data_IF_180541598492
#
_entry.id   IF_180541598492
#
_cell.length_a   1.000
_cell.length_b   1.000
_cell.length_c   1.000
_cell.angle_alpha   90.00
_cell.angle_beta   90.00
_cell.angle_gamma   90.00
#
_symmetry.space_group_name_H-M   'P 1'
#
loop_
_entity.id
_entity.type
_entity.pdbx_description
1 polymer ?
#
# COMPACT_ATOMS: atom_id res chain seq x y z
N UNK A 1 28.87 -3.89 2.95
CA UNK A 1 28.35 -2.63 3.63
C UNK A 1 26.71 -3.07 4.40
N UNK A 2 26.22 -3.04 5.73
CA UNK A 2 25.06 -3.44 6.74
C UNK A 2 24.17 -2.56 5.39
N UNK A 3 22.78 -3.36 5.13
CA UNK A 3 21.41 -2.74 4.64
C UNK A 3 20.73 -2.13 5.88
N UNK A 4 20.81 -1.02 6.32
CA UNK A 4 19.66 -0.65 7.29
C UNK A 4 18.82 0.36 7.26
N UNK A 5 17.60 0.20 7.16
CA UNK A 5 16.38 1.22 7.05
C UNK A 5 15.24 0.96 8.55
N UNK A 6 16.34 1.63 9.16
CA UNK A 6 15.69 2.24 10.56
C UNK A 6 14.18 3.08 10.47
N UNK A 7 14.20 2.81 9.04
CA UNK A 7 12.79 3.95 8.86
C UNK A 7 11.49 3.31 8.31
N UNK A 8 11.62 2.09 7.81
CA UNK A 8 10.83 0.95 8.02
C UNK A 8 10.65 0.20 9.47
N UNK A 9 11.87 -0.44 10.20
CA UNK A 9 11.74 -0.98 11.46
C UNK A 9 10.91 -0.30 12.55
N UNK A 10 10.86 1.25 12.69
CA UNK A 10 9.75 2.08 13.67
C UNK A 10 9.09 2.38 13.40
N UNK A 11 8.33 2.87 11.80
CA UNK A 11 7.15 3.55 11.45
C UNK A 11 6.92 1.84 10.36
N UNK A 12 7.18 1.76 9.60
CA UNK A 12 6.53 -0.05 8.20
C UNK A 12 6.14 -0.62 9.76
N UNK A 13 6.82 -1.44 9.79
CA UNK A 13 6.72 -2.28 10.58
C UNK A 13 5.52 -2.47 11.71
N UNK A 14 5.22 -1.20 12.16
CA UNK A 14 4.36 -0.69 13.30
C UNK A 14 2.64 -0.68 12.62
N UNK A 15 2.96 0.23 11.30
CA UNK A 15 1.40 -0.15 10.28
C UNK A 15 1.31 -0.86 9.64
N UNK A 16 2.52 -1.85 9.55
CA UNK A 16 1.79 -3.51 8.80
C UNK A 16 1.40 -3.72 9.83
N UNK A 17 1.55 -4.61 10.94
CA UNK A 17 0.72 -5.10 12.48
C UNK A 17 -0.28 -4.50 12.72
N UNK A 18 -0.77 -3.18 12.83
CA UNK A 18 -1.53 -2.06 12.98
C UNK A 18 -2.75 -2.64 11.64
N UNK A 19 -2.20 -2.58 10.45
CA UNK A 19 -3.15 -3.32 9.14
C UNK A 19 -3.62 -4.22 9.70
N UNK A 20 -2.52 -5.25 9.78
CA UNK A 20 -3.16 -7.03 10.01
C UNK A 20 -3.95 -7.01 10.96
N UNK A 21 -3.51 -6.43 11.94
CA UNK A 21 -4.53 -6.79 13.07
C UNK A 21 -6.26 -5.76 12.87
N UNK A 22 -6.33 -4.91 11.93
CA UNK A 22 -7.68 -4.91 11.26
C UNK A 22 -7.88 -5.20 10.21
N UNK A 23 -7.33 -6.32 9.29
CA UNK A 23 -7.76 -7.43 8.54
C UNK A 23 -7.95 -8.67 9.14
N UNK A 24 -7.46 -8.77 10.28
CA UNK A 24 -8.42 -10.23 11.25
C UNK A 24 -9.28 -9.80 11.70
N UNK A 25 -9.25 -8.58 12.76
CA UNK A 25 -10.58 -8.13 13.20
C UNK A 25 -11.78 -8.12 11.93
N UNK A 26 -11.66 -7.48 11.15
CA UNK A 26 -12.36 -7.55 9.34
C UNK A 26 -13.09 -9.27 9.46
N UNK A 27 -12.23 -10.45 9.20
CA UNK A 27 -12.34 -11.47 8.58
C UNK A 27 -13.03 -11.90 10.10
N UNK A 28 -12.53 -11.46 11.70
CA UNK A 28 -13.64 -12.24 12.72
C UNK A 28 -15.01 -11.67 12.50
N UNK A 29 -15.29 -10.44 12.30
CA UNK A 29 -16.47 -10.02 12.37
C UNK A 29 -17.48 -10.47 11.14
N UNK A 30 -17.18 -10.93 9.82
CA UNK A 30 -17.70 -11.80 8.82
C UNK A 30 -17.82 -13.51 8.98
N UNK A 31 -17.15 -13.46 10.48
CA UNK A 31 -17.35 -15.65 10.33
C UNK A 31 -18.10 -15.38 11.66
N UNK A 32 -18.08 -14.33 12.44
CA UNK A 32 -19.45 -14.11 13.55
C UNK A 32 -20.60 -13.26 12.93
N UNK A 33 -20.70 -12.99 12.02
CA UNK A 33 -21.71 -12.51 10.93
C UNK A 33 -22.43 -13.59 10.44
N UNK A 34 -21.85 -15.01 10.33
CA UNK A 34 -22.52 -15.82 9.71
C UNK A 34 -22.75 -16.82 10.84
N UNK A 35 -22.36 -16.84 12.05
CA UNK A 35 -22.52 -17.68 13.38
C UNK A 35 -23.90 -17.01 13.81
N UNK A 36 -24.07 -15.69 14.08
CA UNK A 36 -25.47 -15.11 14.14
C UNK A 36 -26.06 -15.52 13.39
N UNK A 37 -26.63 -16.37 12.22
CA UNK A 37 -27.76 -16.69 11.43
C UNK A 37 -27.96 -18.55 12.14
N UNK A 38 -27.20 -18.43 12.93
CA UNK A 38 -27.03 -20.28 12.98
C UNK A 38 -27.64 -20.69 14.52
N UNK A 39 -26.93 -19.16 15.62
CA UNK A 39 -27.66 -20.08 16.55
C UNK A 39 -28.97 -18.57 17.23
N UNK A 40 -29.42 -19.80 17.16
CA UNK A 40 -30.95 -19.46 18.30
C UNK A 40 -30.98 -19.20 19.42
N UNK A 41 -31.55 -17.92 19.57
CA UNK A 41 -31.81 -17.26 21.02
C UNK A 41 -32.45 -18.18 22.35
N UNK A 42 -33.30 -18.80 21.29
CA UNK A 42 -34.93 -20.13 21.93
C UNK A 42 -33.77 -20.83 22.55
N UNK A 43 -32.72 -21.75 22.23
CA UNK A 43 -32.18 -23.15 22.29
C UNK A 43 -30.67 -23.19 23.18
N UNK A 44 -29.95 -22.03 22.62
CA UNK A 44 -28.58 -20.98 23.57
C UNK A 44 -28.64 -19.62 23.79
N UNK A 45 -29.04 -19.15 24.67
CA UNK A 45 -29.34 -17.58 24.96
C UNK A 45 -27.97 -17.25 25.22
N UNK A 46 -27.20 -18.06 26.29
CA UNK A 46 -26.16 -17.54 26.47
C UNK A 46 -24.72 -17.21 24.87
N UNK A 47 -25.15 -18.26 24.08
CA UNK A 47 -24.12 -18.35 23.09
C UNK A 47 -24.61 -17.34 22.48
N UNK A 48 -25.67 -17.20 22.17
CA UNK A 48 -26.39 -15.96 21.37
C UNK A 48 -26.27 -14.52 21.74
N UNK A 49 -26.22 -14.38 23.29
CA UNK A 49 -25.34 -13.19 23.31
C UNK A 49 -23.92 -12.71 23.18
N UNK A 50 -22.78 -14.10 23.81
CA UNK A 50 -21.79 -13.56 23.83
C UNK A 50 -21.10 -14.17 22.31
N UNK A 51 -21.82 -14.73 20.84
CA UNK A 51 -21.67 -14.31 19.87
C UNK A 51 -22.06 -12.47 19.25
N UNK A 52 -23.39 -12.17 19.57
CA UNK A 52 -23.37 -11.05 19.11
C UNK A 52 -22.58 -9.84 19.88
N UNK A 53 -22.29 -9.90 21.25
CA UNK A 53 -21.29 -9.11 21.72
C UNK A 53 -20.04 -9.38 21.19
N UNK A 54 -19.62 -10.11 21.00
CA UNK A 54 -17.98 -10.60 20.49
C UNK A 54 -18.28 -9.96 18.91
N UNK A 55 -19.31 -9.93 18.26
CA UNK A 55 -19.55 -9.11 16.36
C UNK A 55 -19.22 -8.08 16.86
N UNK A 56 -20.37 -7.39 17.81
CA UNK A 56 -20.21 -5.78 18.18
C UNK A 56 -18.56 -5.60 18.40
N UNK A 57 -17.84 -5.96 19.18
CA UNK A 57 -16.55 -5.56 19.40
C UNK A 57 -15.94 -5.88 18.67
N UNK A 58 -15.72 -6.83 17.58
CA UNK A 58 -14.89 -7.04 17.04
C UNK A 58 -15.41 -5.69 15.25
N UNK A 59 -16.51 -5.51 14.96
CA UNK A 59 -16.46 -4.10 14.46
C UNK A 59 -16.54 -2.77 15.17
N UNK A 60 -16.27 -2.73 16.17
CA UNK A 60 -15.84 -1.67 17.04
C UNK A 60 -14.35 -1.64 16.89
N UNK A 61 -13.62 -2.60 16.94
CA UNK A 61 -11.84 -3.06 16.79
C UNK A 61 -11.32 -2.51 15.39
N UNK A 62 -12.63 -3.03 14.37
CA UNK A 62 -12.51 -2.75 12.90
C UNK A 62 -12.19 -1.51 12.65
N UNK A 63 -13.20 -0.99 13.05
CA UNK A 63 -13.68 0.70 13.37
C UNK A 63 -12.23 1.72 13.71
N UNK A 64 -11.75 1.63 15.03
CA UNK A 64 -10.98 2.18 15.68
C UNK A 64 -9.45 1.26 15.27
N UNK A 65 -9.10 0.37 14.68
CA UNK A 65 -7.73 0.49 13.88
C UNK A 65 -7.67 0.91 12.56
N UNK A 66 -9.10 0.92 11.79
CA UNK A 66 -8.79 1.75 10.23
C UNK A 66 -8.55 3.33 10.89
N UNK A 67 -9.50 4.05 12.05
CA UNK A 67 -8.72 5.25 11.88
C UNK A 67 -7.37 5.51 12.48
N UNK A 68 -7.01 4.53 13.61
CA UNK A 68 -5.08 4.53 14.02
C UNK A 68 -4.79 4.45 12.45
N UNK A 69 -5.03 3.00 12.04
CA UNK A 69 -3.96 3.44 10.97
C UNK A 69 -3.92 4.21 9.57
N UNK A 70 -4.78 4.72 9.36
CA UNK A 70 -5.25 6.20 8.08
C UNK A 70 -5.14 7.40 9.16
N UNK A 71 -5.14 7.33 10.64
CA UNK A 71 -4.61 9.05 10.96
C UNK A 71 -3.54 9.17 11.79
N UNK A 72 -3.28 8.30 12.40
CA UNK A 72 -1.66 8.25 12.97
C UNK A 72 -0.45 7.10 12.37
N UNK A 73 -1.04 5.99 12.09
CA UNK A 73 0.24 4.80 11.46
C UNK A 73 0.82 5.29 10.27
N UNK A 74 -0.29 5.74 9.61
CA UNK A 74 0.17 5.61 7.98
C UNK A 74 0.92 7.05 7.66
N UNK A 75 0.14 8.43 8.26
CA UNK A 75 0.88 9.58 7.76
C UNK A 75 2.56 9.75 8.72
N UNK A 76 2.97 8.93 9.94
CA UNK A 76 3.96 9.26 10.58
C UNK A 76 5.09 8.50 9.42
N UNK A 77 4.46 7.20 9.30
CA UNK A 77 5.58 6.43 8.13
C UNK A 77 5.70 7.03 7.02
N UNK A 78 4.81 7.93 6.28
CA UNK A 78 5.03 8.61 5.38
C UNK A 78 6.17 9.98 5.76
N UNK A 79 5.99 10.68 6.53
CA UNK A 79 5.99 12.05 6.82
C UNK A 79 7.96 11.57 7.04
N UNK A 80 8.17 10.34 7.47
CA UNK A 80 9.40 10.38 7.86
C UNK A 80 10.53 9.68 6.60
N UNK A 81 9.57 8.66 5.98
CA UNK A 81 9.76 8.38 4.78
C UNK A 81 10.52 9.43 3.59
N UNK A 82 9.67 10.76 3.83
CA UNK A 82 9.59 12.04 2.42
C UNK A 82 11.24 12.53 3.56
N UNK A 83 11.16 12.95 4.21
CA UNK A 83 12.13 13.23 5.54
C UNK A 83 13.54 12.53 5.02
N UNK A 84 13.42 11.71 5.43
CA UNK A 84 14.72 10.52 4.93
C UNK A 84 15.21 10.78 3.17
N UNK A 85 13.61 10.55 2.39
CA UNK A 85 14.12 10.75 0.63
C UNK A 85 14.84 12.45 0.84
N UNK A 86 13.96 13.29 1.57
CA UNK A 86 15.11 14.67 1.25
C UNK A 86 16.40 14.91 1.81
N UNK A 87 16.69 13.96 2.98
CA UNK A 87 17.82 14.35 3.53
C UNK A 87 18.99 13.87 2.50
N UNK A 88 18.25 12.65 2.16
CA UNK A 88 19.62 12.20 0.98
C UNK A 88 19.10 12.87 -0.25
N UNK A 89 18.36 13.26 -0.73
CA UNK A 89 18.54 14.00 -2.17
C UNK A 89 19.79 16.05 -1.70
N UNK A 90 19.37 16.10 -0.51
CA UNK A 90 20.06 17.29 -0.15
C UNK A 90 20.99 17.45 0.67
N UNK A 91 21.43 15.80 0.41
CA UNK A 91 22.68 15.47 1.70
C UNK A 91 22.93 16.28 3.13
N UNK A 92 21.69 16.03 3.82
CA UNK A 92 21.15 16.72 5.08
C UNK A 92 21.14 16.13 5.86
N UNK A 93 21.22 16.05 7.02
CA UNK A 93 20.65 15.13 8.30
C UNK A 93 19.62 16.00 8.89
N UNK A 94 18.39 15.38 8.37
CA UNK A 94 17.10 15.99 8.47
C UNK A 94 16.46 14.52 9.64
N UNK A 95 17.05 13.43 9.81
CA UNK A 95 16.47 12.84 11.20
C UNK A 95 17.16 11.93 11.79
N UNK A 96 17.25 11.63 12.34
CA UNK A 96 18.30 10.93 13.62
C UNK A 96 19.20 9.74 13.07
N UNK A 97 18.45 8.61 12.53
CA UNK A 97 18.49 7.75 11.61
C UNK A 97 18.06 7.30 10.41
N UNK A 98 19.20 7.72 9.45
CA UNK A 98 18.98 7.80 7.79
C UNK A 98 18.88 6.43 7.17
N UNK A 99 18.57 6.09 5.83
CA UNK A 99 18.04 4.34 5.51
C UNK A 99 19.91 4.40 4.73
N UNK A 100 20.68 3.53 5.32
CA UNK A 100 21.96 3.06 4.98
C UNK A 100 21.91 2.30 3.78
N UNK A 101 22.14 2.78 2.35
CA UNK A 101 22.13 1.67 0.89
C UNK A 101 20.35 2.13 0.04
N UNK A 102 20.05 2.82 1.07
CA UNK A 102 18.46 2.41 0.82
C UNK A 102 18.01 3.51 -0.80
N UNK A 103 18.88 4.50 -0.48
CA UNK A 103 19.10 5.49 -1.68
C UNK A 103 20.87 5.20 -2.13
N UNK A 104 20.97 5.59 -3.67
CA UNK A 104 22.22 5.35 -4.03
C UNK A 104 22.97 5.78 -5.19
N UNK A 105 21.79 6.94 -5.19
CA UNK A 105 21.97 7.90 -6.75
C UNK A 105 23.26 8.98 -6.30
N UNK A 106 24.48 9.16 -7.46
CA UNK A 106 25.28 9.62 -6.65
C UNK A 106 25.53 10.96 -8.11
N UNK A 107 23.85 11.17 -8.64
CA UNK A 107 23.90 12.54 -9.29
C UNK A 107 24.48 14.11 -8.34
N UNK A 108 25.11 14.79 -9.39
CA UNK A 108 25.64 16.41 -8.93
C UNK A 108 25.10 16.95 -8.15
N UNK A 109 23.88 17.64 -8.92
CA UNK A 109 22.75 18.32 -7.62
C UNK A 109 21.71 17.89 -7.09
N UNK A 110 21.29 18.37 -6.12
CA UNK A 110 20.30 17.84 -5.62
C UNK A 110 19.10 18.04 -6.38
N UNK A 111 18.53 18.36 -7.11
CA UNK A 111 17.34 18.57 -7.90
C UNK A 111 17.87 16.61 -8.74
N UNK A 112 19.39 16.58 -9.38
CA UNK A 112 18.99 15.23 -10.31
C UNK A 112 19.29 14.12 -9.56
N UNK A 113 19.61 14.24 -7.95
CA UNK A 113 19.39 13.35 -7.35
C UNK A 113 17.75 12.75 -6.75
N UNK A 114 17.25 14.35 -6.41
CA UNK A 114 15.76 14.18 -5.95
C UNK A 114 15.17 13.02 -7.25
N UNK A 115 15.92 13.83 -8.41
CA UNK A 115 14.68 12.89 -10.12
C UNK A 115 14.87 11.45 -9.84
N UNK A 116 16.28 11.30 -9.69
CA UNK A 116 16.72 10.19 -10.02
C UNK A 116 16.29 8.35 -8.66
N UNK A 117 15.96 9.48 -7.56
CA UNK A 117 15.49 8.90 -6.37
C UNK A 117 13.73 8.35 -6.67
N UNK A 118 13.53 9.65 -7.56
CA UNK A 118 12.07 9.61 -7.87
C UNK A 118 11.58 8.70 -8.66
N UNK A 119 12.74 8.79 -9.49
CA UNK A 119 12.74 7.48 -10.79
C UNK A 119 12.44 5.86 -10.28
N UNK A 120 13.23 5.82 -9.63
CA UNK A 120 13.50 5.05 -8.70
C UNK A 120 12.42 4.46 -8.13
N UNK A 121 12.47 4.77 -7.26
CA UNK A 121 11.00 5.09 -6.56
C UNK A 121 9.18 4.64 -7.02
N UNK A 122 9.41 5.61 -8.09
CA UNK A 122 8.41 5.29 -8.82
C UNK A 122 8.25 3.86 -9.84
N UNK A 123 9.56 3.73 -10.67
CA UNK A 123 9.71 2.34 -11.19
C UNK A 123 9.41 1.02 -9.94
N UNK A 124 9.75 1.02 -8.92
CA UNK A 124 9.76 -0.03 -8.11
C UNK A 124 8.04 -0.39 -7.40
N UNK A 125 7.61 1.30 -7.06
CA UNK A 125 6.42 1.40 -6.58
C UNK A 125 5.05 0.88 -7.96
N UNK A 126 5.24 1.26 -8.94
CA UNK A 126 4.40 0.71 -10.03
C UNK A 126 4.46 -0.71 -10.31
N UNK A 127 5.40 -1.55 -10.45
CA UNK A 127 5.73 -3.13 -10.57
C UNK A 127 5.24 -4.05 -9.91
N UNK A 128 5.35 -3.28 -8.26
CA UNK A 128 4.94 -3.66 -6.99
C UNK A 128 3.54 -3.45 -6.85
N UNK A 129 2.87 -2.62 -7.32
CA UNK A 129 1.79 -2.69 -7.38
C UNK A 129 0.62 -3.32 -8.58
N UNK A 130 1.65 -3.09 -9.42
CA UNK A 130 1.00 -4.30 -10.49
C UNK A 130 0.85 -6.07 -10.35
N UNK A 131 1.93 -6.01 -9.58
CA UNK A 131 1.70 -7.29 -9.06
C UNK A 131 1.08 -7.69 -7.70
N UNK A 132 1.29 -6.79 -6.85
CA UNK A 132 -0.08 -6.67 -6.34
C UNK A 132 -1.46 -6.81 -6.67
N UNK A 133 -2.06 -6.50 -8.05
CA UNK A 133 -2.81 -6.09 -8.63
C UNK A 133 -3.53 -7.38 -9.51
N UNK A 134 -2.75 -8.35 -9.78
CA UNK A 134 -2.62 -9.26 -10.02
C UNK A 134 -3.05 -10.49 -9.24
N UNK A 135 -2.55 -10.24 -7.96
CA UNK A 135 -2.55 -11.04 -6.93
C UNK A 135 -4.27 -10.95 -6.18
N UNK A 136 -4.58 -9.57 -6.23
CA UNK A 136 -6.15 -9.27 -5.84
C UNK A 136 -7.08 -9.77 -6.79
N UNK A 137 -7.00 -9.67 -8.03
CA UNK A 137 -7.57 -9.91 -8.77
C UNK A 137 -8.09 -11.25 -9.00
N UNK A 138 -6.67 -12.08 -8.93
CA UNK A 138 -6.77 -13.39 -8.37
C UNK A 138 -8.44 -14.11 -7.47
N UNK A 139 -7.58 -13.56 -6.31
CA UNK A 139 -8.20 -13.54 -5.42
C UNK A 139 -9.54 -13.27 -5.04
N UNK A 140 -10.02 -12.01 -5.81
CA UNK A 140 -11.41 -11.51 -5.98
C UNK A 140 -11.91 -12.17 -7.02
N UNK A 141 -11.69 -12.71 -8.33
CA UNK A 141 -12.58 -13.13 -9.18
C UNK A 141 -12.73 -15.08 -8.51
N UNK A 142 -11.67 -15.59 -7.74
CA UNK A 142 -12.44 -16.41 -6.53
C UNK A 142 -13.71 -16.43 -5.83
N UNK A 143 -13.10 -14.99 -4.99
CA UNK A 143 -14.70 -15.13 -3.90
C UNK A 143 -15.91 -14.67 -5.00
N UNK A 144 -15.61 -13.96 -5.86
CA UNK A 144 -17.07 -13.44 -6.93
C UNK A 144 -17.74 -14.60 -7.29
N UNK A 145 -17.03 -15.67 -7.84
CA UNK A 145 -17.46 -16.89 -8.25
C UNK A 145 -17.85 -17.84 -6.93
N UNK A 146 -17.37 -17.67 -6.17
CA UNK A 146 -18.03 -18.54 -4.82
C UNK A 146 -19.35 -17.77 -4.62
N UNK A 147 -19.25 -16.91 -4.31
CA UNK A 147 -20.20 -15.90 -3.81
C UNK A 147 -21.69 -16.02 -5.40
N UNK A 148 -21.44 -15.82 -6.36
CA UNK A 148 -22.10 -16.43 -7.57
C UNK A 148 -22.68 -18.14 -7.23
N UNK A 149 -21.99 -18.45 -6.98
CA UNK A 149 -22.50 -20.02 -7.18
C UNK A 149 -23.22 -20.49 -5.63
N UNK A 150 -22.75 -19.71 -5.02
CA UNK A 150 -24.16 -19.35 -3.38
C UNK A 150 -25.14 -18.63 -4.05
N UNK A 151 -25.68 -17.52 -4.81
CA UNK A 151 -26.39 -16.57 -4.88
C UNK A 151 -27.41 -17.89 -6.01
N UNK A 152 -26.60 -18.72 -6.90
CA UNK A 152 -27.35 -19.10 -7.72
C UNK A 152 -27.99 -20.40 -7.07
N UNK A 153 -27.32 -20.83 -5.72
CA UNK A 153 -27.98 -21.93 -5.79
C UNK A 153 -29.49 -21.95 -4.58
N UNK A 154 -30.41 -22.53 -5.43
CA UNK A 154 -31.59 -21.97 -4.70
C UNK A 154 -32.32 -22.43 -3.68
N UNK A 155 -31.49 -23.48 -2.69
CA UNK A 155 -31.83 -23.93 -1.23
C UNK A 155 -30.75 -22.97 -0.54
N UNK A 156 -29.92 -22.30 -0.71
CA UNK A 156 -29.13 -21.56 0.21
C UNK A 156 -29.95 -20.36 1.13
N UNK A 157 -30.00 -20.39 2.19
CA UNK A 157 -30.97 -19.23 3.26
C UNK A 157 -30.00 -17.68 2.90
N UNK A 158 -31.11 -16.57 2.11
CA UNK A 158 -30.89 -15.67 1.81
C UNK A 158 -30.05 -14.62 2.94
N UNK A 159 -29.95 -14.84 3.82
CA UNK A 159 -28.66 -14.45 5.35
C UNK A 159 -27.54 -14.70 4.66
N UNK A 160 -26.96 -16.07 4.23
CA UNK A 160 -26.28 -15.90 3.59
C UNK A 160 -25.46 -15.25 2.83
N UNK A 161 -26.56 -15.27 1.46
CA UNK A 161 -26.44 -14.75 0.38
C UNK A 161 -25.97 -13.39 0.87
N UNK A 162 -26.84 -12.30 1.34
CA UNK A 162 -26.48 -10.78 2.27
C UNK A 162 -25.32 -10.75 3.30
N UNK A 163 -24.65 -11.65 4.17
CA UNK A 163 -23.49 -11.58 4.84
C UNK A 163 -22.18 -11.39 3.44
N UNK A 164 -22.29 -12.53 2.81
CA UNK A 164 -21.29 -12.68 1.24
C UNK A 164 -21.40 -11.77 0.53
N UNK A 165 -22.21 -10.80 0.44
CA UNK A 165 -22.30 -9.77 -0.47
C UNK A 165 -21.67 -8.65 0.71
N UNK A 166 -22.20 -8.38 1.84
CA UNK A 166 -21.62 -7.41 2.63
C UNK A 166 -20.19 -7.61 2.72
N UNK A 167 -19.64 -8.86 3.04
CA UNK A 167 -17.93 -9.08 3.23
C UNK A 167 -17.30 -9.04 1.36
N UNK A 168 -18.09 -9.57 0.52
CA UNK A 168 -17.16 -8.76 -1.15
C UNK A 168 -17.31 -7.46 -1.21
N UNK A 169 -18.74 -6.85 -0.95
CA UNK A 169 -18.32 -5.62 -1.17
C UNK A 169 -18.13 -4.57 -0.34
N UNK A 170 -17.74 -4.98 0.65
CA UNK A 170 -16.74 -4.58 1.60
C UNK A 170 -16.03 -2.88 1.48
N UNK A 171 -16.06 -2.42 1.80
CA UNK A 171 -14.95 -1.01 1.19
C UNK A 171 -13.69 -1.30 1.58
N UNK A 172 -12.95 -2.58 2.92
CA UNK A 172 -11.72 -2.88 2.97
C UNK A 172 -11.56 -3.79 2.14
N UNK A 173 -12.65 -4.48 0.96
CA UNK A 173 -12.14 -5.28 -0.15
C UNK A 173 -12.05 -4.67 -1.00
N UNK A 174 -13.53 -3.93 -1.47
CA UNK A 174 -13.99 -3.55 -3.08
C UNK A 174 -12.84 -2.35 -3.41
N UNK A 175 -13.22 -1.27 -2.03
CA UNK A 175 -12.28 -0.17 -2.48
C UNK A 175 -10.97 0.12 -2.39
N UNK A 176 -10.40 -0.66 -1.45
CA UNK A 176 -8.92 -0.85 -1.64
C UNK A 176 -8.04 -1.35 -3.19
N UNK A 177 -8.86 -2.15 -3.47
CA UNK A 177 -8.67 -2.66 -5.05
C UNK A 177 -9.25 -1.60 -6.03
N UNK A 178 -10.09 -0.26 -5.46
CA UNK A 178 -10.11 0.59 -6.89
C UNK A 178 -8.80 1.47 -6.43
N UNK A 179 -8.48 2.19 -5.33
CA UNK A 179 -7.33 2.49 -4.87
C UNK A 179 -6.34 1.80 -5.26
N UNK A 180 -6.27 0.65 -5.25
CA UNK A 180 -4.66 0.02 -5.87
C UNK A 180 -4.73 0.47 -7.49
N UNK A 181 -5.95 0.24 -7.90
CA UNK A 181 -5.83 0.62 -9.37
C UNK A 181 -5.05 2.06 -9.98
N UNK A 182 -6.20 2.96 -9.33
CA UNK A 182 -5.53 4.41 -9.41
C UNK A 182 -4.44 4.68 -8.80
N UNK A 183 -3.43 4.02 -7.87
CA UNK A 183 -2.32 3.74 -7.24
C UNK A 183 -1.84 3.68 -8.36
N UNK A 184 -1.89 2.91 -8.89
CA UNK A 184 -0.90 2.19 -10.08
C UNK A 184 -0.64 3.26 -11.20
N UNK A 185 -1.45 3.87 -11.60
CA UNK A 185 -1.77 4.57 -12.95
C UNK A 185 -1.04 6.26 -11.70
N UNK A 186 -1.43 6.42 -10.95
CA UNK A 186 -0.39 7.60 -10.40
C UNK A 186 1.03 7.48 -10.04
N UNK A 187 1.54 6.05 -10.22
CA UNK A 187 2.89 5.66 -9.71
C UNK A 187 3.48 5.64 -11.41
N UNK A 188 3.12 5.10 -12.42
CA UNK A 188 2.86 4.92 -14.18
C UNK A 188 3.21 6.58 -14.48
N UNK A 189 2.16 6.93 -14.42
CA UNK A 189 2.83 8.84 -14.42
C UNK A 189 3.77 9.48 -14.33
N UNK A 190 3.84 9.15 -12.55
CA UNK A 190 4.93 9.99 -12.14
C UNK A 190 6.41 9.01 -12.98
N UNK A 191 6.16 8.18 -13.01
CA UNK A 191 7.82 7.00 -13.61
C UNK A 191 7.60 7.99 -15.45
N UNK A 192 6.47 7.53 -16.04
CA UNK A 192 6.61 8.47 -17.16
C UNK A 192 7.68 10.13 -17.44
N UNK A 193 6.18 10.48 -16.74
CA UNK A 193 7.02 12.37 -16.39
C UNK A 193 8.51 12.57 -15.77
N UNK A 194 8.91 11.82 -14.83
CA UNK A 194 10.20 11.76 -14.08
C UNK A 194 11.18 11.61 -15.28
N UNK A 195 11.03 10.31 -15.96
CA UNK A 195 11.72 9.49 -17.20
C UNK A 195 11.99 10.73 -17.95
N UNK A 196 11.00 11.28 -18.74
CA UNK A 196 11.20 11.72 -20.15
C UNK A 196 11.69 13.77 -19.88
N UNK A 197 11.91 14.05 -18.04
CA UNK A 197 12.60 15.03 -18.17
C UNK A 197 14.18 14.29 -18.28
N UNK A 198 14.72 13.39 -17.48
CA UNK A 198 16.35 12.94 -18.43
C UNK A 198 16.16 12.65 -19.42
N UNK A 199 15.32 12.02 -20.33
CA UNK A 199 15.71 11.98 -21.64
C UNK A 199 15.61 12.92 -22.30
N UNK A 200 15.00 14.17 -22.39
CA UNK A 200 14.92 15.47 -23.13
C UNK A 200 16.06 16.41 -22.58
N UNK A 201 16.96 15.80 -21.54
CA UNK A 201 18.07 16.78 -21.05
C UNK A 201 17.55 17.66 -20.61
N UNK A 202 16.40 18.21 -19.28
CA UNK A 202 16.16 19.01 -19.34
C UNK A 202 16.74 19.56 -17.69
N UNK A 203 17.40 20.71 -17.87
CA UNK A 203 17.74 21.25 -16.49
C UNK A 203 17.44 22.43 -16.05
N UNK A 204 18.70 22.90 -14.71
CA UNK A 204 18.47 23.91 -13.91
C UNK A 204 16.62 24.25 -13.48
N UNK A 205 16.49 25.57 -13.31
CA UNK A 205 15.49 25.55 -12.69
C UNK A 205 14.07 25.12 -13.62
N UNK A 206 13.74 24.49 -14.56
CA UNK A 206 13.05 24.19 -15.10
C UNK A 206 12.97 22.63 -14.88
N UNK A 207 13.68 21.82 -14.47
CA UNK A 207 14.35 20.67 -14.31
C UNK A 207 13.84 20.61 -12.64
N UNK A 208 14.00 21.15 -11.46
CA UNK A 208 13.83 21.51 -10.01
C UNK A 208 12.40 21.39 -10.22
N UNK A 209 11.81 22.86 -10.88
CA UNK A 209 10.03 22.77 -10.58
C UNK A 209 9.30 21.21 -11.09
N UNK A 210 10.10 20.95 -12.21
CA UNK A 210 9.22 19.62 -12.72
C UNK A 210 9.38 18.20 -11.72
N UNK A 211 10.66 17.95 -11.06
CA UNK A 211 10.76 16.88 -10.26
C UNK A 211 9.93 17.26 -8.72
N UNK A 212 9.66 18.64 -8.19
CA UNK A 212 9.19 19.09 -7.23
C UNK A 212 7.50 19.02 -7.37
N UNK A 213 6.70 18.72 -8.89
CA UNK A 213 5.70 18.96 -9.04
C UNK A 213 5.06 17.13 -8.99
N UNK A 214 6.25 16.45 -9.29
CA UNK A 214 6.00 15.03 -9.83
C UNK A 214 6.54 14.60 -8.42
N UNK A 215 7.21 15.20 -7.48
CA UNK A 215 7.39 14.36 -5.95
C UNK A 215 5.86 14.61 -5.33
N UNK A 216 5.43 16.04 -5.18
CA UNK A 216 4.03 16.24 -4.61
C UNK A 216 3.36 15.46 -5.03
N UNK A 217 3.33 15.27 -6.53
CA UNK A 217 1.87 14.12 -6.94
C UNK A 217 2.44 12.99 -6.88
N UNK A 218 2.92 12.30 -6.44
CA UNK A 218 3.92 10.95 -6.18
C UNK A 218 3.21 10.87 -4.83
N UNK A 219 3.63 11.83 -3.59
CA UNK A 219 3.66 11.37 -2.22
C UNK A 219 1.93 11.68 -2.09
N UNK A 220 1.73 12.39 -2.19
CA UNK A 220 0.15 12.87 -2.50
C UNK A 220 -0.51 11.72 -2.87
N UNK A 221 -0.20 11.22 -3.50
CA UNK A 221 -0.82 10.09 -4.43
C UNK A 221 -1.15 8.88 -3.76
N UNK A 222 0.20 8.48 -2.67
CA UNK A 222 0.33 7.70 -1.94
C UNK A 222 -0.37 7.91 -0.87
N UNK A 223 -0.48 9.09 -0.24
CA UNK A 223 -1.09 9.28 1.52
C UNK A 223 -2.51 9.70 0.96
N UNK A 224 -2.94 9.97 -0.34
CA UNK A 224 -4.53 9.67 -0.41
C UNK A 224 -5.16 8.11 -1.19
N UNK A 225 -4.20 7.48 -0.93
CA UNK A 225 -4.21 5.73 -1.28
C UNK A 225 -4.56 5.40 -0.09
N UNK A 226 -3.69 5.40 0.50
CA UNK A 226 -3.27 5.03 1.88
C UNK A 226 -2.83 3.61 1.84
N UNK A 227 -2.31 3.29 0.66
CA UNK A 227 -2.28 1.25 0.69
C UNK A 227 -0.33 1.23 0.89
N UNK A 228 -0.43 0.86 1.26
CA UNK A 228 1.21 0.32 1.83
C UNK A 228 1.33 -0.79 0.65
N UNK A 229 2.51 -0.68 0.20
CA UNK A 229 3.17 -1.84 -0.68
C UNK A 229 3.30 -3.11 0.28
N UNK A 230 3.45 -4.31 -0.41
CA UNK A 230 3.86 -5.28 -0.32
C UNK A 230 5.46 -5.64 0.08
N UNK A 231 5.57 -5.64 1.52
CA UNK A 231 7.23 -5.96 1.56
C UNK A 231 7.52 -7.45 0.59
N UNK A 232 6.64 -8.28 1.17
CA UNK A 232 6.66 -9.49 0.27
C UNK A 232 7.20 -9.65 -1.13
N UNK A 233 6.34 -9.11 -1.83
CA UNK A 233 6.28 -8.16 -3.22
C UNK A 233 7.59 -7.70 -3.60
N UNK A 234 7.90 -6.79 -2.91
CA UNK A 234 9.10 -6.06 -2.82
C UNK A 234 10.58 -6.89 -3.04
N UNK A 235 10.46 -7.43 -1.83
CA UNK A 235 11.84 -9.03 -1.51
C UNK A 235 12.07 -9.76 -3.09
N UNK A 236 10.49 -9.82 -3.32
CA UNK A 236 10.86 -10.98 -4.83
C UNK A 236 10.81 -10.23 -6.06
N UNK A 237 10.72 -8.65 -5.93
CA UNK A 237 10.96 -8.28 -7.15
C UNK A 237 12.24 -7.71 -7.32
N UNK A 238 12.85 -7.14 -6.05
CA UNK A 238 13.56 -6.45 -6.07
C UNK A 238 15.23 -6.95 -6.85
N UNK A 239 15.75 -7.84 -6.77
CA UNK A 239 16.95 -8.45 -7.26
C UNK A 239 16.36 -7.98 -9.66
N UNK A 240 15.58 -8.09 -9.49
CA UNK A 240 15.33 -7.80 -10.81
C UNK A 240 14.95 -6.24 -11.46
N UNK A 241 14.54 -5.57 -10.22
CA UNK A 241 14.12 -4.37 -10.19
C UNK A 241 15.33 -3.43 -10.27
N UNK A 242 16.66 -3.75 -9.30
CA UNK A 242 17.37 -3.35 -9.31
C UNK A 242 18.37 -3.49 -10.22
N UNK A 243 18.24 -4.55 -11.03
CA UNK A 243 19.36 -4.72 -12.51
C UNK A 243 18.78 -3.89 -13.22
N UNK A 244 17.31 -3.55 -13.85
CA UNK A 244 16.59 -2.84 -14.75
C UNK A 244 16.81 -1.47 -14.19
N UNK A 245 16.59 -1.07 -12.87
CA UNK A 245 17.35 0.18 -12.65
C UNK A 245 18.44 0.86 -12.68
N UNK A 246 19.69 -0.20 -13.42
CA UNK A 246 21.20 0.11 -13.16
C UNK A 246 21.27 0.52 -14.81
N UNK A 247 20.60 -0.54 -15.77
CA UNK A 247 20.03 -0.37 -16.63
C UNK A 247 19.70 0.96 -17.40
N UNK A 248 18.68 1.44 -16.67
CA UNK A 248 17.77 2.59 -17.06
C UNK A 248 18.84 4.01 -16.61
N UNK A 249 19.61 3.79 -15.66
CA UNK A 249 20.88 4.83 -15.19
C UNK A 249 21.65 4.99 -15.80
N UNK A 250 22.77 4.07 -16.26
CA UNK A 250 23.18 4.14 -17.55
C UNK A 250 22.82 4.67 -18.60
N UNK A 251 21.59 4.34 -19.34
CA UNK A 251 20.93 4.64 -20.52
C UNK A 251 20.95 6.17 -20.51
N UNK A 252 20.69 6.56 -19.00
CA UNK A 252 19.93 7.89 -19.12
C UNK A 252 20.96 9.23 -18.80
N UNK A 253 22.17 8.47 -18.29
CA UNK A 253 24.01 9.10 -17.97
C UNK A 253 23.55 10.18 -16.61
N UNK A 254 22.31 8.87 -15.35
CA UNK A 254 22.20 10.14 -14.36
C UNK A 254 23.54 10.71 -13.56
N UNK A 255 24.15 9.19 -13.53
CA UNK A 255 25.64 9.42 -12.25
C UNK A 255 26.59 9.85 -13.08
N UNK A 256 26.97 10.58 -14.19
CA UNK A 256 27.78 11.12 -15.13
C UNK A 256 28.24 12.18 -15.12
#
# INVERSE_FOLDING_TARGET
>A
MSKSDPVNIKYYIPLENASRLSDVAFFLSAVLSIVCLYVDKADFPILYAVVNVSFVLAVAAVFVSGLAVKLYYFPRAEDERIKDFLGHAYQMDVISDQSEAYYNNNARTASERMGAQLLENSLFSKEIASKMLKGMSVRYAIYFLAWLAIALTRNVDYGIILVASQVIFAEQVFAKFIRLIWLKARFEKTYEQTYRLFFNGVTGKRFHCAVVENLVFYETSKTSASIQLSSRVFNKVNPKLSADWDSIRQKLKIDL
#
